data_IF_647458426187
#
_entry.id   IF_647458426187
#
_cell.length_a   1.000
_cell.length_b   1.000
_cell.length_c   1.000
_cell.angle_alpha   90.00
_cell.angle_beta   90.00
_cell.angle_gamma   90.00
#
_symmetry.space_group_name_H-M   'P 1'
#
loop_
_entity.id
_entity.type
_entity.pdbx_description
1 polymer ?
#
# COMPACT_ATOMS: atom_id res chain seq x y z
N UNK A 1 12.31 -8.03 -8.86
CA UNK A 1 10.99 -7.97 -9.90
C UNK A 1 10.49 -7.28 -9.18
N UNK A 2 10.26 -5.91 -9.73
CA UNK A 2 9.12 -4.87 -9.61
C UNK A 2 7.30 -5.23 -9.48
N UNK A 3 6.45 -4.49 -8.37
CA UNK A 3 5.20 -4.87 -8.07
C UNK A 3 4.60 -3.70 -7.82
N UNK A 4 3.77 -3.36 -8.63
CA UNK A 4 3.27 -1.95 -7.84
C UNK A 4 1.83 -2.00 -7.62
N UNK A 5 1.45 -1.98 -6.68
CA UNK A 5 0.05 -1.49 -6.21
C UNK A 5 -0.94 -0.78 -5.74
N UNK A 6 -1.57 -0.26 -6.90
CA UNK A 6 -2.97 0.65 -6.83
C UNK A 6 -3.74 0.74 -5.18
N UNK A 7 -3.83 1.58 -4.17
CA UNK A 7 -4.14 1.33 -3.05
C UNK A 7 -5.32 2.37 -2.44
N UNK A 8 -6.91 2.25 -3.01
CA UNK A 8 -8.05 3.17 -2.96
C UNK A 8 -8.15 3.69 -1.32
N UNK A 9 -7.32 4.50 -0.93
CA UNK A 9 -7.59 5.12 0.30
C UNK A 9 -8.21 6.65 0.65
N UNK A 10 -9.00 6.96 -0.78
CA UNK A 10 -9.50 8.16 -0.69
C UNK A 10 -10.61 9.01 0.14
N UNK A 11 -11.37 7.47 0.93
CA UNK A 11 -12.13 7.66 1.97
C UNK A 11 -11.59 7.84 3.26
N UNK A 12 -10.37 7.87 3.82
CA UNK A 12 -9.34 7.76 5.17
C UNK A 12 -8.19 8.51 4.89
N UNK A 13 -7.87 9.39 5.93
CA UNK A 13 -6.47 9.33 6.27
C UNK A 13 -6.22 9.60 7.46
N UNK A 14 -4.68 9.47 7.77
CA UNK A 14 -3.92 9.58 9.30
C UNK A 14 -3.96 8.45 9.62
N UNK A 15 -4.05 6.90 8.86
CA UNK A 15 -4.02 5.50 9.36
C UNK A 15 -3.12 5.34 9.12
N UNK A 16 -2.51 4.46 10.59
CA UNK A 16 -1.75 3.33 10.30
C UNK A 16 -1.63 2.24 10.28
N UNK A 17 -1.31 1.39 8.92
CA UNK A 17 -1.53 0.92 8.35
C UNK A 17 -0.05 0.21 8.44
N UNK A 18 0.81 0.29 9.03
CA UNK A 18 2.49 -0.32 9.53
C UNK A 18 2.45 -2.09 9.51
N UNK A 19 1.31 -2.28 10.23
CA UNK A 19 1.74 -3.44 11.20
C UNK A 19 0.07 -4.03 10.63
N UNK A 20 -0.21 -4.59 9.54
CA UNK A 20 -1.61 -5.45 9.21
C UNK A 20 -2.00 -7.01 10.13
N UNK A 21 -0.61 -6.89 10.52
CA UNK A 21 -0.97 -8.31 11.49
C UNK A 21 -1.34 -8.04 12.70
N UNK A 22 -1.71 -6.58 12.96
CA UNK A 22 -2.09 -6.13 14.48
C UNK A 22 -4.07 -5.89 14.14
N UNK A 23 -4.40 -6.23 13.02
CA UNK A 23 -5.19 -6.54 12.70
C UNK A 23 -6.13 -5.43 11.84
N UNK A 24 -7.28 -5.07 11.08
CA UNK A 24 -7.70 -4.32 10.35
C UNK A 24 -8.38 -2.88 11.19
N UNK A 25 -7.38 -1.70 11.19
CA UNK A 25 -8.05 -0.64 11.84
C UNK A 25 -8.83 0.61 11.51
N UNK A 26 -9.98 -0.26 10.58
CA UNK A 26 -11.24 -0.09 9.78
C UNK A 26 -11.42 0.60 8.63
N UNK A 27 -10.35 0.34 7.49
CA UNK A 27 -10.49 0.84 6.22
C UNK A 27 -10.78 0.00 5.01
N UNK A 28 -11.73 -1.11 5.45
CA UNK A 28 -12.12 -1.85 4.28
C UNK A 28 -11.47 -3.23 4.13
N UNK A 29 -12.18 -4.51 4.06
CA UNK A 29 -11.76 -5.80 3.81
C UNK A 29 -10.71 -5.66 2.62
N UNK A 30 -11.05 -4.91 1.61
CA UNK A 30 -10.24 -4.96 0.21
C UNK A 30 -8.52 -4.29 0.38
N UNK A 31 -9.23 -3.28 0.99
CA UNK A 31 -7.84 -2.43 1.41
C UNK A 31 -6.86 -3.18 2.56
N UNK A 32 -7.73 -3.86 3.51
CA UNK A 32 -6.58 -4.74 4.31
C UNK A 32 -5.98 -5.56 3.48
N UNK A 33 -6.51 -6.37 2.50
CA UNK A 33 -6.08 -7.37 1.98
C UNK A 33 -4.79 -6.86 1.05
N UNK A 34 -4.64 -5.58 0.63
CA UNK A 34 -4.02 -5.30 -0.04
C UNK A 34 -2.38 -4.89 0.71
N UNK A 35 -3.09 -4.00 2.06
CA UNK A 35 -1.77 -3.60 3.01
C UNK A 35 -0.98 -5.33 3.29
N UNK A 36 -2.00 -6.55 3.83
CA UNK A 36 -1.18 -7.68 3.62
C UNK A 36 -0.47 -8.38 3.10
N UNK A 37 -0.93 -7.99 1.44
CA UNK A 37 -0.04 -8.67 0.45
C UNK A 37 1.22 -7.71 0.58
N UNK A 38 1.00 -6.36 0.28
CA UNK A 38 2.16 -5.68 0.10
C UNK A 38 3.44 -6.36 1.18
N UNK A 39 2.73 -6.14 2.62
CA UNK A 39 3.40 -7.01 3.74
C UNK A 39 4.10 -8.03 3.51
N UNK A 40 3.50 -8.96 3.21
CA UNK A 40 3.81 -10.20 2.87
C UNK A 40 4.50 -10.60 1.73
N UNK A 41 4.70 -9.68 0.65
CA UNK A 41 5.62 -9.75 -0.74
C UNK A 41 6.72 -9.34 0.08
N UNK A 42 7.06 -8.45 1.08
CA UNK A 42 8.42 -7.66 1.16
C UNK A 42 8.82 -8.43 2.25
N UNK A 43 8.29 -8.93 3.09
CA UNK A 43 8.99 -9.87 4.12
C UNK A 43 9.17 -11.31 3.37
N UNK A 44 8.51 -11.75 2.95
CA UNK A 44 9.04 -13.57 2.29
C UNK A 44 10.02 -13.29 1.54
N UNK A 45 9.71 -11.61 0.55
CA UNK A 45 10.77 -11.57 -0.65
C UNK A 45 11.24 -10.97 -0.90
N UNK A 46 12.40 -10.27 0.00
CA UNK A 46 13.09 -8.91 0.52
C UNK A 46 13.84 -8.30 -0.93
N UNK A 47 13.68 -9.12 -2.05
CA UNK A 47 14.01 -8.73 -3.54
C UNK A 47 12.96 -8.48 -4.10
N UNK A 48 11.98 -8.38 -4.17
CA UNK A 48 11.11 -7.57 -4.43
C UNK A 48 10.65 -6.39 -4.08
N UNK A 49 10.85 -5.41 -5.05
CA UNK A 49 10.86 -3.85 -4.72
C UNK A 49 9.06 -3.95 -5.01
N UNK A 50 8.85 -3.28 -3.85
CA UNK A 50 6.94 -3.02 -3.70
C UNK A 50 6.81 -1.66 -3.60
N UNK A 51 5.81 -1.19 -4.82
CA UNK A 51 5.31 0.42 -4.46
C UNK A 51 4.02 0.37 -4.50
N UNK A 52 3.90 1.02 -3.48
CA UNK A 52 2.25 1.04 -3.26
C UNK A 52 1.91 2.85 -3.92
N UNK A 53 0.72 2.93 -4.82
CA UNK A 53 0.76 3.96 -5.26
C UNK A 53 -1.16 4.41 -4.63
N UNK A 54 -1.06 5.45 -3.67
CA UNK A 54 -2.27 6.28 -3.25
C UNK A 54 -2.89 7.61 -3.18
N UNK A 55 -3.94 7.61 -2.71
CA UNK A 55 -4.16 9.26 -2.93
C UNK A 55 -4.80 9.76 -1.70
N UNK A 56 -4.25 9.67 -0.45
CA UNK A 56 -4.07 10.03 0.90
C UNK A 56 -3.20 9.70 1.60
N UNK A 57 -2.69 10.87 2.67
CA UNK A 57 -1.63 10.61 3.44
C UNK A 57 -1.60 9.34 4.50
N UNK A 58 -1.39 8.06 4.54
CA UNK A 58 -1.47 7.13 5.27
C UNK A 58 -0.12 6.26 5.63
N UNK A 59 -0.13 6.01 6.80
CA UNK A 59 1.04 5.06 7.12
C UNK A 59 1.60 3.85 6.58
N UNK A 60 2.65 3.34 5.74
CA UNK A 60 2.71 1.97 5.09
C UNK A 60 3.81 0.65 5.92
N UNK A 61 3.62 0.01 6.00
CA UNK A 61 4.59 -1.33 5.71
C UNK A 61 6.10 -0.93 5.51
N UNK A 62 6.70 -0.98 6.58
CA UNK A 62 8.39 -0.64 6.69
C UNK A 62 9.20 -1.76 4.83
N UNK A 63 9.68 -0.61 4.79
CA UNK A 63 10.56 -1.35 3.04
C UNK A 63 9.46 -1.31 2.10
N UNK A 64 8.32 -1.17 2.09
CA UNK A 64 7.53 -1.05 0.98
C UNK A 64 7.81 1.15 0.33
N UNK A 65 7.88 1.21 -0.95
CA UNK A 65 8.02 2.58 -1.21
C UNK A 65 6.47 3.22 -1.50
N UNK A 66 5.92 3.81 -1.09
CA UNK A 66 4.54 4.99 -1.23
C UNK A 66 4.80 5.97 -1.85
N UNK A 67 3.74 6.06 -2.81
CA UNK A 67 3.60 7.26 -3.54
C UNK A 67 2.10 7.96 -3.37
N UNK A 68 2.00 9.15 -3.30
CA UNK A 68 1.06 9.46 -3.48
C UNK A 68 0.72 10.15 -5.56
N UNK A 69 -0.23 9.64 -5.47
CA UNK A 69 -1.07 10.18 -6.88
C UNK A 69 -2.32 10.98 -6.86
N UNK A 70 -2.50 11.60 -7.64
CA UNK A 70 -3.62 12.26 -8.16
C UNK A 70 -4.98 11.49 -9.14
N UNK A 71 -4.30 10.30 -9.19
CA UNK A 71 -5.40 9.56 -10.48
C UNK A 71 -4.65 8.08 -10.85
N UNK A 72 -5.49 7.44 -11.27
CA UNK A 72 -4.81 5.71 -11.68
C UNK A 72 -3.78 6.23 -13.09
N UNK A 73 -4.25 7.34 -13.42
CA UNK A 73 -3.66 7.23 -14.96
C UNK A 73 -1.93 7.59 -14.00
N UNK A 74 -1.63 8.66 -13.46
CA UNK A 74 -0.35 8.57 -12.84
C UNK A 74 0.10 7.94 -12.65
N UNK A 75 -0.84 6.92 -11.47
CA UNK A 75 0.17 5.52 -11.00
C UNK A 75 0.56 4.30 -12.31
N UNK A 76 -0.10 4.39 -13.27
CA UNK A 76 0.24 3.54 -14.70
C UNK A 76 1.76 4.21 -15.04
N UNK A 77 1.33 5.60 -15.33
CA UNK A 77 3.10 6.14 -15.46
C UNK A 77 3.75 5.77 -14.93
N UNK A 78 3.84 5.90 -13.57
CA UNK A 78 5.07 5.75 -12.77
C UNK A 78 5.37 4.03 -12.33
N UNK A 79 5.35 2.87 -12.87
CA UNK A 79 4.92 1.94 -12.57
C UNK A 79 5.81 1.00 -13.50
#
# INVERSE_FOLDING_TARGET
MKIGLIFQDSGFRGVDLKNPDDGNPGIGGTQFCFIMLAKYLKTSYPEIDVHIFHFSENIFPVGIQSHIVSNEYEAICMA
#
